data_IF_987494036255
#
_entry.id   IF_987494036255
#
_cell.length_a   1.000
_cell.length_b   1.000
_cell.length_c   1.000
_cell.angle_alpha   90.00
_cell.angle_beta   90.00
_cell.angle_gamma   90.00
#
_symmetry.space_group_name_H-M   'P 1'
#
loop_
_entity.id
_entity.type
_entity.pdbx_description
1 polymer ?
#
# COMPACT_ATOMS: atom_id res chain seq x y z
N UNK A 1 -29.18 -4.56 -3.75
CA UNK A 1 -27.50 -4.63 -4.22
C UNK A 1 -27.04 -6.09 -4.06
N UNK A 2 -26.13 -6.58 -5.52
CA UNK A 2 -25.72 -7.62 -5.42
C UNK A 2 -23.97 -7.34 -4.50
N UNK A 3 -24.36 -7.95 -3.34
CA UNK A 3 -22.94 -7.96 -2.33
C UNK A 3 -21.58 -8.81 -3.37
N UNK A 4 -20.55 -8.47 -3.39
CA UNK A 4 -19.21 -9.04 -4.06
C UNK A 4 -19.21 -10.01 -2.87
N UNK A 5 -19.08 -11.40 -3.62
CA UNK A 5 -18.43 -12.23 -3.26
C UNK A 5 -17.02 -12.44 -2.29
N UNK A 6 -16.90 -12.82 -1.43
CA UNK A 6 -15.39 -12.69 -0.62
C UNK A 6 -14.93 -14.31 -1.50
N UNK A 7 -13.52 -13.34 -1.62
CA UNK A 7 -12.39 -14.37 -2.47
C UNK A 7 -11.77 -14.18 -3.96
N UNK A 8 -12.74 -13.09 -4.73
CA UNK A 8 -12.23 -12.85 -5.81
C UNK A 8 -10.66 -12.24 -6.06
N UNK A 9 -10.36 -12.32 -7.50
CA UNK A 9 -8.71 -11.45 -7.53
C UNK A 9 -9.43 -10.06 -7.44
N UNK A 10 -8.75 -9.07 -7.23
CA UNK A 10 -9.00 -7.47 -7.25
C UNK A 10 -8.41 -7.22 -8.66
N UNK A 11 -9.20 -6.38 -9.56
CA UNK A 11 -8.71 -6.45 -11.07
C UNK A 11 -8.05 -5.49 -10.68
N UNK A 12 -6.59 -5.39 -11.03
CA UNK A 12 -5.61 -4.28 -11.30
C UNK A 12 -6.51 -3.48 -13.00
N UNK A 13 -6.68 -1.71 -12.80
CA UNK A 13 -6.80 -1.07 -13.25
C UNK A 13 -5.62 -0.04 -13.89
N UNK A 14 -5.39 -0.27 -15.16
CA UNK A 14 -3.73 1.18 -15.58
C UNK A 14 -4.52 2.25 -15.26
N UNK A 15 -3.82 3.11 -15.37
CA UNK A 15 -3.59 4.16 -15.75
C UNK A 15 -4.80 4.47 -16.58
N UNK A 16 -4.19 3.80 -18.14
CA UNK A 16 -5.02 4.75 -19.33
C UNK A 16 -6.32 3.96 -19.34
N UNK A 17 -6.48 3.14 -18.38
CA UNK A 17 -8.04 2.36 -18.39
C UNK A 17 -9.14 3.62 -17.86
N UNK A 18 -8.24 3.88 -16.14
CA UNK A 18 -8.80 4.93 -15.20
C UNK A 18 -9.12 6.61 -16.09
N UNK A 19 -7.78 6.86 -16.63
CA UNK A 19 -8.15 8.07 -17.42
C UNK A 19 -9.03 8.29 -18.56
N UNK A 20 -9.22 7.24 -19.50
CA UNK A 20 -10.03 6.91 -20.26
C UNK A 20 -11.83 7.47 -19.70
N UNK A 21 -11.84 6.11 -18.44
CA UNK A 21 -13.52 6.77 -17.87
C UNK A 21 -13.16 7.87 -17.06
N UNK A 22 -12.18 8.40 -16.83
CA UNK A 22 -12.44 9.88 -15.80
C UNK A 22 -12.63 10.94 -17.16
N UNK A 23 -11.98 10.67 -18.57
CA UNK A 23 -12.18 11.72 -19.92
C UNK A 23 -13.74 11.64 -20.26
N UNK A 24 -14.31 10.33 -20.19
CA UNK A 24 -15.96 10.12 -20.47
C UNK A 24 -16.54 10.40 -20.04
N UNK A 25 -16.36 10.93 -18.48
CA UNK A 25 -17.11 11.95 -17.32
C UNK A 25 -17.05 13.03 -17.50
N UNK A 26 -15.90 13.92 -17.89
CA UNK A 26 -16.00 15.24 -18.04
C UNK A 26 -16.17 15.70 -19.75
N UNK A 27 -16.00 15.15 -20.63
CA UNK A 27 -15.59 15.15 -22.44
C UNK A 27 -17.66 15.00 -22.78
N UNK A 28 -17.69 13.67 -22.51
CA UNK A 28 -19.03 13.52 -23.17
C UNK A 28 -20.37 13.25 -22.00
N UNK A 29 -19.68 14.51 -20.68
CA UNK A 29 -20.63 14.23 -19.86
C UNK A 29 -21.52 13.07 -19.31
N UNK A 30 -21.03 12.09 -19.15
CA UNK A 30 -21.67 10.86 -19.23
C UNK A 30 -21.95 10.56 -17.35
N UNK A 31 -22.78 10.46 -16.85
CA UNK A 31 -23.28 10.23 -14.84
C UNK A 31 -22.36 8.92 -14.86
N UNK A 32 -22.29 9.34 -13.25
CA UNK A 32 -20.87 8.05 -13.12
C UNK A 32 -21.60 6.82 -12.92
N UNK A 33 -23.66 6.17 -12.60
CA UNK A 33 -24.32 5.25 -12.57
C UNK A 33 -24.02 4.49 -13.73
N UNK A 34 -24.32 5.45 -15.29
CA UNK A 34 -23.93 5.14 -16.10
C UNK A 34 -22.68 4.52 -16.72
N UNK A 35 -21.79 4.98 -16.62
CA UNK A 35 -19.94 4.52 -16.53
C UNK A 35 -19.99 3.19 -15.74
N UNK A 36 -20.47 3.30 -14.35
CA UNK A 36 -20.11 1.98 -13.83
C UNK A 36 -21.34 0.74 -14.25
N UNK A 37 -21.85 1.05 -14.65
CA UNK A 37 -22.62 -0.13 -15.42
C UNK A 37 -21.97 -0.59 -16.82
N UNK A 38 -21.83 0.65 -17.71
CA UNK A 38 -21.02 0.03 -19.35
C UNK A 38 -19.81 -0.97 -18.70
N UNK A 39 -19.05 -0.11 -17.79
CA UNK A 39 -17.58 -0.66 -17.38
C UNK A 39 -17.49 -1.87 -16.62
N UNK A 40 -18.34 -1.86 -15.50
CA UNK A 40 -18.68 -3.35 -14.62
C UNK A 40 -18.36 -2.83 -13.18
N UNK A 41 -17.75 -1.46 -13.00
CA UNK A 41 -17.14 -1.09 -11.70
C UNK A 41 -18.14 -0.41 -10.85
N UNK A 42 -17.68 -0.77 -9.55
CA UNK A 42 -18.19 0.24 -8.79
C UNK A 42 -18.39 1.81 -8.86
N UNK A 43 -19.46 2.54 -8.56
CA UNK A 43 -19.37 4.08 -9.01
C UNK A 43 -18.75 4.86 -7.84
N UNK A 44 -18.83 4.32 -6.89
CA UNK A 44 -17.67 5.03 -6.16
C UNK A 44 -16.03 4.88 -6.43
N UNK A 45 -15.99 3.37 -7.01
CA UNK A 45 -14.28 3.77 -7.60
C UNK A 45 -14.26 4.45 -8.74
N UNK A 46 -15.09 5.14 -9.80
CA UNK A 46 -15.18 6.35 -10.63
C UNK A 46 -15.15 7.61 -9.86
N UNK A 47 -15.64 7.74 -8.98
CA UNK A 47 -15.57 9.01 -8.36
C UNK A 47 -14.24 9.42 -7.26
N UNK A 48 -13.75 8.31 -6.96
CA UNK A 48 -12.28 8.02 -6.84
C UNK A 48 -11.51 8.64 -7.51
N UNK A 49 -11.59 8.05 -8.33
CA UNK A 49 -10.79 8.32 -9.86
C UNK A 49 -10.85 9.64 -10.17
N UNK A 50 -12.21 10.40 -10.30
CA UNK A 50 -12.09 11.66 -10.52
C UNK A 50 -12.24 12.72 -9.87
N UNK A 51 -12.50 12.35 -8.11
CA UNK A 51 -11.55 13.47 -7.04
C UNK A 51 -9.91 12.97 -7.39
N UNK A 52 -9.39 12.38 -7.25
CA UNK A 52 -7.52 12.20 -7.44
C UNK A 52 -7.36 12.86 -9.09
N UNK A 53 -7.91 13.14 -9.74
CA UNK A 53 -7.92 13.70 -11.24
C UNK A 53 -8.16 14.92 -10.87
N UNK A 54 -9.29 15.22 -10.45
CA UNK A 54 -9.20 16.94 -10.00
C UNK A 54 -8.07 17.56 -9.00
N UNK A 55 -7.71 16.69 -8.15
CA UNK A 55 -6.29 17.29 -7.20
C UNK A 55 -5.55 17.05 -7.90
N UNK A 56 -4.71 15.91 -8.06
CA UNK A 56 -3.41 15.59 -8.78
C UNK A 56 -3.28 15.51 -10.36
N UNK A 57 -4.32 15.78 -11.28
CA UNK A 57 -4.09 15.75 -12.67
C UNK A 57 -4.30 13.98 -13.01
N UNK A 58 -3.40 13.70 -14.21
CA UNK A 58 -3.53 12.64 -14.71
C UNK A 58 -2.35 11.66 -13.66
N UNK A 59 -1.32 12.25 -13.15
CA UNK A 59 -0.29 11.48 -11.81
C UNK A 59 -1.51 11.06 -11.20
N UNK A 60 -2.42 11.49 -10.74
CA UNK A 60 -3.35 11.26 -9.40
C UNK A 60 -4.06 9.64 -9.92
N UNK A 61 -4.07 9.56 -11.52
CA UNK A 61 -4.50 8.02 -11.59
C UNK A 61 -3.38 6.87 -11.59
N UNK A 62 -2.49 6.93 -11.33
CA UNK A 62 -1.06 6.70 -11.49
C UNK A 62 -1.34 5.25 -10.08
N UNK A 63 -1.18 4.01 -10.31
CA UNK A 63 -0.88 3.11 -9.62
C UNK A 63 0.00 3.65 -8.55
N UNK A 64 0.21 3.75 -7.33
CA UNK A 64 0.54 4.15 -6.07
C UNK A 64 1.21 2.27 -5.81
N UNK A 65 2.57 2.04 -6.08
CA UNK A 65 3.51 0.69 -5.39
C UNK A 65 2.78 0.98 -3.99
N UNK A 66 2.75 0.14 -3.52
CA UNK A 66 2.21 -0.44 -1.87
C UNK A 66 3.54 -0.83 -1.51
N UNK A 67 3.81 0.33 -0.48
CA UNK A 67 5.18 -0.16 0.38
C UNK A 67 4.62 -1.14 1.06
N UNK A 68 5.75 -2.14 0.99
CA UNK A 68 5.52 -3.27 1.81
C UNK A 68 6.65 -3.32 2.69
N UNK A 69 6.51 -4.26 3.42
CA UNK A 69 7.67 -3.86 4.30
C UNK A 69 9.02 -4.18 3.52
N UNK A 70 10.00 -3.50 3.79
CA UNK A 70 11.03 -3.48 2.55
C UNK A 70 11.79 -4.88 3.36
N UNK A 71 11.96 -4.92 4.44
CA UNK A 71 12.82 -6.54 4.81
C UNK A 71 12.19 -8.00 4.31
N UNK A 72 11.14 -7.79 3.92
CA UNK A 72 10.65 -8.85 3.52
C UNK A 72 11.14 -9.81 1.74
N UNK A 73 11.75 -8.80 1.71
CA UNK A 73 12.38 -8.81 0.43
C UNK A 73 14.18 -10.44 0.80
N UNK A 74 14.50 -10.67 2.07
CA UNK A 74 15.35 -11.02 2.71
C UNK A 74 14.76 -12.55 2.64
N UNK A 75 12.96 -12.85 2.72
CA UNK A 75 12.46 -13.83 3.15
C UNK A 75 11.63 -14.68 1.65
N UNK A 76 11.99 -13.58 0.43
CA UNK A 76 10.62 -13.84 -0.27
C UNK A 76 12.08 -14.27 -1.86
N UNK A 77 12.96 -13.89 -1.86
CA UNK A 77 14.24 -14.16 -3.23
C UNK A 77 15.12 -14.87 -2.52
N UNK A 78 15.22 -15.91 -3.42
CA UNK A 78 16.59 -16.77 -3.39
C UNK A 78 17.19 -16.28 -4.27
N UNK A 79 17.50 -15.57 -5.19
CA UNK A 79 18.30 -15.10 -5.85
C UNK A 79 18.44 -13.34 -5.87
N UNK A 80 18.53 -12.81 -4.97
CA UNK A 80 19.03 -11.78 -4.75
C UNK A 80 20.47 -11.50 -4.38
N UNK A 81 21.17 -10.06 -5.39
CA UNK A 81 22.67 -10.08 -4.82
C UNK A 81 22.81 -9.89 -3.89
N UNK A 82 24.12 -10.06 -3.14
CA UNK A 82 24.71 -10.31 -2.26
C UNK A 82 24.59 -8.86 -1.18
N UNK A 83 25.29 -7.77 -2.04
CA UNK A 83 24.95 -6.44 -1.56
C UNK A 83 23.83 -6.10 -1.44
N UNK A 84 22.81 -6.19 -2.28
CA UNK A 84 21.44 -5.74 -1.71
C UNK A 84 20.89 -6.38 -0.43
N UNK A 85 21.05 -7.78 -0.32
CA UNK A 85 20.95 -8.73 1.28
C UNK A 85 21.65 -8.24 1.80
N UNK A 86 22.51 -7.30 2.29
CA UNK A 86 23.43 -7.03 3.10
C UNK A 86 23.04 -5.52 3.80
N UNK A 87 22.70 -5.21 2.68
CA UNK A 87 22.02 -3.73 3.05
C UNK A 87 21.07 -3.42 3.89
N UNK A 88 20.18 -4.61 3.45
CA UNK A 88 18.65 -5.01 3.75
C UNK A 88 18.96 -5.27 5.50
N UNK A 89 19.75 -6.33 5.84
CA UNK A 89 20.33 -6.58 7.25
C UNK A 89 20.90 -5.56 8.09
N UNK A 90 22.09 -4.94 7.28
CA UNK A 90 22.86 -4.06 8.13
C UNK A 90 21.45 -2.96 8.55
N UNK A 91 20.56 -2.52 7.77
CA UNK A 91 19.44 -1.40 8.12
C UNK A 91 18.69 -1.94 9.14
N UNK A 92 18.30 -3.47 9.26
CA UNK A 92 17.50 -3.74 10.33
C UNK A 92 18.37 -4.11 11.50
N UNK A 93 19.75 -4.38 11.67
CA UNK A 93 20.42 -3.87 12.48
C UNK A 93 20.59 -2.89 13.03
N UNK A 94 20.46 -1.81 12.25
CA UNK A 94 20.64 -0.37 12.72
C UNK A 94 19.24 0.24 13.61
N UNK A 95 18.42 -0.40 13.02
CA UNK A 95 17.28 0.05 13.43
C UNK A 95 16.54 -0.75 14.88
N UNK A 96 17.45 -1.41 15.29
CA UNK A 96 16.99 -2.68 16.37
C UNK A 96 17.95 -2.03 17.50
N UNK A 97 19.50 -1.65 17.07
CA UNK A 97 20.36 -1.21 18.10
C UNK A 97 19.78 0.62 18.36
N UNK A 98 19.56 0.97 17.26
CA UNK A 98 18.81 2.66 18.25
C UNK A 98 17.21 2.26 18.87
N UNK A 99 16.55 0.89 18.70
CA UNK A 99 15.61 0.99 19.52
C UNK A 99 16.49 0.10 21.11
N UNK A 100 16.90 0.24 20.86
CA UNK A 100 17.92 -1.03 22.30
C UNK A 100 18.70 0.07 23.13
N UNK A 101 19.13 1.28 22.48
CA UNK A 101 20.05 2.34 22.67
C UNK A 101 18.74 3.79 23.56
N UNK A 102 17.71 3.20 22.92
CA UNK A 102 16.55 4.22 23.34
C UNK A 102 15.98 3.14 24.81
N UNK A 103 16.37 2.23 25.04
CA UNK A 103 15.74 1.01 26.13
C UNK A 103 14.28 0.55 25.61
N UNK A 104 14.21 0.22 24.81
CA UNK A 104 12.91 -0.30 24.59
C UNK A 104 13.03 -1.62 22.88
N UNK A 105 12.44 -2.96 23.23
CA UNK A 105 12.53 -3.92 22.05
C UNK A 105 11.01 -3.80 21.74
N UNK A 106 10.70 -4.20 20.13
CA UNK A 106 9.47 -4.12 19.54
C UNK A 106 9.52 -5.80 19.49
N UNK A 107 8.58 -6.50 19.31
CA UNK A 107 7.82 -7.73 19.33
C UNK A 107 6.52 -7.55 18.28
N UNK A 108 6.41 -8.27 17.52
CA UNK A 108 5.21 -8.51 16.26
C UNK A 108 5.08 -7.54 15.67
N UNK A 109 4.31 -7.45 14.58
CA UNK A 109 3.99 -6.73 13.38
C UNK A 109 2.97 -6.33 13.21
N UNK A 110 2.42 -4.76 12.35
CA UNK A 110 1.23 -4.62 12.05
C UNK A 110 0.49 -4.39 13.41
N UNK A 111 -0.75 -4.88 13.72
CA UNK A 111 -1.74 -4.91 14.70
C UNK A 111 -1.13 -5.70 15.92
N UNK A 112 -0.39 -6.74 15.81
CA UNK A 112 0.41 -7.62 16.78
C UNK A 112 1.73 -6.81 17.72
N UNK A 113 1.73 -5.36 16.79
CA UNK A 113 2.88 -4.87 17.21
C UNK A 113 3.37 -4.56 19.26
N UNK A 114 4.24 -4.94 19.80
CA UNK A 114 4.48 -4.52 21.29
C UNK A 114 5.57 -3.52 21.41
N UNK A 115 5.48 -2.64 22.24
CA UNK A 115 7.23 -2.39 22.59
C UNK A 115 7.45 -2.85 24.17
N UNK A 116 8.41 -3.08 24.21
CA UNK A 116 8.92 -3.73 25.73
C UNK A 116 10.28 -3.08 26.35
N UNK A 117 9.74 -2.17 27.11
CA UNK A 117 10.96 -1.68 27.58
C UNK A 117 11.74 -2.34 28.71
N UNK A 118 13.30 -2.10 28.69
CA UNK A 118 14.40 -2.91 28.81
C UNK A 118 14.85 -2.20 30.22
N UNK A 119 13.87 -1.36 30.90
CA UNK A 119 14.21 -0.75 32.31
C UNK A 119 14.76 -2.21 33.45
N UNK A 120 16.34 -1.84 33.52
CA UNK A 120 16.76 -2.91 34.94
C UNK A 120 15.77 -2.78 36.00
N UNK A 121 15.46 -3.78 36.39
CA UNK A 121 14.31 -3.93 37.39
C UNK A 121 15.55 -4.31 38.88
N UNK A 122 17.07 -4.14 38.85
CA UNK A 122 18.30 -3.96 39.96
C UNK A 122 18.44 -2.65 40.12
N UNK A 123 17.48 -1.79 41.04
CA UNK A 123 18.29 -0.89 42.07
C UNK A 123 17.68 -1.57 43.65
N UNK A 124 17.97 -2.28 44.04
CA UNK A 124 18.00 -2.93 45.16
C UNK A 124 19.40 -2.32 46.32
#
# INVERSE_FOLDING_TARGET
MMSRTKGGQNKKWSKEEKLRIVRRYFDEGIGRPTLAKEEGIASGMIATWIHKYLNEGEAGLENKKKSGNKFAALHRSKSMKELDRLRLIVAKQEIEIERLKKGYMVKGVGANKEFVSIKDPSTK
#
